data_IF_746989291618
#
_entry.id   IF_746989291618
#
_cell.length_a   1.000
_cell.length_b   1.000
_cell.length_c   1.000
_cell.angle_alpha   90.00
_cell.angle_beta   90.00
_cell.angle_gamma   90.00
#
_symmetry.space_group_name_H-M   'P 1'
#
loop_
_entity.id
_entity.type
_entity.pdbx_description
1 polymer ?
#
# COMPACT_ATOMS: atom_id res chain seq x y z
N UNK A 1 15.87 -3.37 38.27
CA UNK A 1 15.98 -3.45 36.91
C UNK A 1 16.18 -4.64 36.65
N UNK A 2 14.94 -5.34 36.04
CA UNK A 2 14.72 -6.99 35.56
C UNK A 2 15.58 -6.96 34.39
N UNK A 3 16.35 -7.80 34.59
CA UNK A 3 17.35 -8.20 33.16
C UNK A 3 16.54 -8.96 32.22
N UNK A 4 16.39 -8.46 30.90
CA UNK A 4 15.57 -9.13 29.51
C UNK A 4 16.10 -10.37 29.26
N UNK A 5 15.04 -11.27 29.50
CA UNK A 5 15.57 -12.85 29.32
C UNK A 5 15.90 -13.26 28.04
N UNK A 6 16.72 -14.23 27.85
CA UNK A 6 16.93 -14.78 26.26
C UNK A 6 16.08 -14.67 25.44
N UNK A 7 14.72 -15.34 25.83
CA UNK A 7 13.41 -15.25 25.10
C UNK A 7 12.93 -14.15 24.63
N UNK A 8 13.20 -13.02 25.50
CA UNK A 8 12.28 -11.80 24.58
C UNK A 8 13.19 -10.52 23.89
N UNK A 9 14.59 -10.92 24.26
CA UNK A 9 15.58 -10.45 22.64
C UNK A 9 15.46 -11.59 21.75
N UNK A 10 14.83 -12.74 21.64
CA UNK A 10 14.64 -13.68 20.38
C UNK A 10 13.29 -12.90 19.71
N UNK A 11 12.71 -12.92 20.86
CA UNK A 11 11.02 -12.27 20.26
C UNK A 11 11.10 -10.58 19.69
N UNK A 12 12.65 -9.88 19.83
CA UNK A 12 12.15 -8.80 20.05
C UNK A 12 12.76 -8.52 18.10
N UNK A 13 14.04 -9.40 18.27
CA UNK A 13 14.66 -10.22 17.22
C UNK A 13 13.49 -10.48 15.53
N UNK A 14 12.89 -11.43 16.38
CA UNK A 14 11.67 -12.23 15.36
C UNK A 14 10.97 -10.88 15.09
N UNK A 15 10.45 -10.30 15.67
CA UNK A 15 9.16 -9.03 15.62
C UNK A 15 10.15 -8.15 14.63
N UNK A 16 11.53 -7.63 14.90
CA UNK A 16 12.08 -7.39 14.17
C UNK A 16 12.81 -7.60 12.47
N UNK A 17 13.11 -8.54 12.33
CA UNK A 17 12.82 -8.89 11.24
C UNK A 17 11.56 -9.49 10.70
N UNK A 18 11.24 -10.35 10.88
CA UNK A 18 9.82 -10.92 10.37
C UNK A 18 8.35 -10.05 10.10
N UNK A 19 8.37 -8.82 11.26
CA UNK A 19 7.47 -7.97 11.14
C UNK A 19 8.08 -6.76 10.61
N UNK A 20 8.80 -6.08 10.36
CA UNK A 20 9.44 -5.27 10.12
C UNK A 20 10.55 -5.17 8.53
N UNK A 21 11.91 -6.05 9.17
CA UNK A 21 13.22 -5.85 7.79
C UNK A 21 12.71 -6.58 6.87
N UNK A 22 12.02 -7.40 6.85
CA UNK A 22 11.81 -8.61 5.78
C UNK A 22 10.64 -8.04 4.82
N UNK A 23 9.56 -7.60 5.54
CA UNK A 23 8.45 -7.17 4.76
C UNK A 23 8.68 -5.65 3.99
N UNK A 24 9.33 -4.92 4.97
CA UNK A 24 9.72 -4.02 4.52
C UNK A 24 10.36 -3.63 3.39
N UNK A 25 11.80 -4.71 3.12
CA UNK A 25 12.25 -4.56 2.45
C UNK A 25 11.86 -5.30 1.09
N UNK A 26 11.37 -6.47 0.97
CA UNK A 26 9.99 -7.12 -0.16
C UNK A 26 9.41 -5.48 -0.55
N UNK A 27 8.30 -5.07 0.03
CA UNK A 27 8.24 -3.86 -0.39
C UNK A 27 8.95 -2.77 -1.77
N UNK A 28 9.90 -2.56 -0.79
CA UNK A 28 10.80 -1.79 -1.52
C UNK A 28 11.53 -2.32 -2.85
N UNK A 29 12.26 -3.65 -2.52
CA UNK A 29 12.22 -4.29 -3.75
C UNK A 29 11.16 -4.10 -5.16
N UNK A 30 10.00 -4.75 -4.40
CA UNK A 30 8.76 -5.36 -5.02
C UNK A 30 8.11 -3.74 -5.58
N UNK A 31 8.12 -2.89 -5.28
CA UNK A 31 7.81 -1.51 -5.85
C UNK A 31 8.18 -0.77 -6.92
N UNK A 32 9.54 -1.44 -7.50
CA UNK A 32 10.31 -0.96 -8.06
C UNK A 32 9.83 -1.87 -9.16
N UNK A 33 9.75 -3.14 -9.24
CA UNK A 33 8.95 -4.35 -10.23
C UNK A 33 7.20 -4.09 -11.16
N UNK A 34 6.57 -3.17 -10.22
CA UNK A 34 5.11 -2.99 -10.39
C UNK A 34 5.10 -0.92 -10.89
N UNK A 35 3.95 -1.02 -11.73
CA UNK A 35 3.65 0.74 -11.51
C UNK A 35 3.16 1.18 -11.00
N UNK A 36 3.25 2.57 -10.75
CA UNK A 36 2.97 3.84 -9.68
C UNK A 36 1.50 3.43 -8.83
N UNK A 37 0.84 3.40 -9.94
CA UNK A 37 -0.79 2.79 -9.80
C UNK A 37 -0.90 1.57 -9.01
N UNK A 38 -0.42 0.44 -9.12
CA UNK A 38 -0.33 -1.02 -8.78
C UNK A 38 0.40 -0.71 -7.06
N UNK A 39 1.18 0.08 -6.93
CA UNK A 39 1.92 0.76 -5.42
C UNK A 39 0.88 1.41 -4.83
N UNK A 40 0.47 2.79 -5.30
CA UNK A 40 -0.88 2.75 -4.24
C UNK A 40 -2.11 2.32 -4.17
N UNK A 41 -2.27 1.19 -4.99
CA UNK A 41 -3.59 0.08 -4.47
C UNK A 41 -2.87 -0.66 -3.73
N UNK A 42 -1.42 -1.01 -3.50
CA UNK A 42 -1.25 -1.79 -2.57
C UNK A 42 -1.32 -0.90 -1.06
N UNK A 43 -0.79 0.27 -1.22
CA UNK A 43 -0.52 1.28 -0.01
C UNK A 43 -1.89 0.96 0.91
N UNK A 44 -2.96 1.31 0.18
CA UNK A 44 -4.25 2.04 0.34
C UNK A 44 -4.76 0.09 0.42
N UNK A 45 -4.81 -1.10 0.48
CA UNK A 45 -5.20 -2.16 0.64
C UNK A 45 -4.80 -2.38 2.16
N UNK A 46 -3.21 -2.38 2.46
CA UNK A 46 -2.76 -2.80 3.50
C UNK A 46 -3.47 -2.38 5.52
N UNK A 47 -4.19 -1.41 5.07
CA UNK A 47 -4.81 -1.07 6.45
C UNK A 47 -6.49 -2.17 6.47
N UNK A 48 -6.81 -2.30 5.09
CA UNK A 48 -8.29 -2.59 4.70
C UNK A 48 -7.48 -4.64 5.93
N UNK A 49 -6.44 -5.19 4.58
CA UNK A 49 -6.08 -6.54 5.15
C UNK A 49 -5.78 -6.32 6.39
N UNK A 50 -4.72 -5.35 7.28
CA UNK A 50 -4.43 -5.60 8.56
C UNK A 50 -5.59 -5.69 9.60
N UNK A 51 -6.76 -4.67 9.26
CA UNK A 51 -8.21 -4.87 10.39
C UNK A 51 -8.58 -6.26 9.87
N UNK A 52 -8.84 -6.96 8.47
CA UNK A 52 -9.35 -8.04 8.35
C UNK A 52 -8.62 -9.63 9.72
N UNK A 53 -7.35 -9.56 8.80
CA UNK A 53 -6.25 -10.68 9.29
C UNK A 53 -6.54 -10.26 11.35
N UNK A 54 -6.71 -8.75 11.85
CA UNK A 54 -6.78 -9.25 13.18
C UNK A 54 -8.62 -9.10 13.45
N UNK A 55 -9.37 -8.71 12.82
CA UNK A 55 -10.79 -9.58 13.35
C UNK A 55 -10.62 -11.22 13.14
N UNK A 56 -10.37 -11.53 12.40
CA UNK A 56 -9.50 -13.16 11.67
C UNK A 56 -8.89 -13.59 12.70
N UNK A 57 -7.81 -13.43 13.17
CA UNK A 57 -6.52 -14.42 13.90
C UNK A 57 -6.77 -13.04 15.32
N UNK A 58 -7.19 -11.69 16.24
CA UNK A 58 -7.03 -11.68 17.47
C UNK A 58 -8.36 -11.86 18.15
N UNK A 59 -9.75 -12.08 17.07
CA UNK A 59 -11.05 -12.06 16.78
C UNK A 59 -11.38 -11.20 17.99
N UNK A 60 -11.26 -9.86 17.03
CA UNK A 60 -11.36 -8.82 17.52
C UNK A 60 -12.68 -8.28 17.00
N UNK A 61 -14.07 -8.19 17.85
CA UNK A 61 -15.19 -7.39 16.98
C UNK A 61 -15.09 -6.04 16.50
N UNK A 62 -15.32 -5.90 15.19
CA UNK A 62 -15.35 -4.58 14.70
C UNK A 62 -16.15 -3.58 14.77
N UNK A 63 -16.01 -2.49 15.33
CA UNK A 63 -16.82 -1.62 15.84
C UNK A 63 -17.98 -1.10 15.07
N UNK A 64 -18.60 -0.46 14.77
CA UNK A 64 -19.91 0.41 13.87
C UNK A 64 -18.66 0.91 13.00
N UNK A 65 -18.20 1.69 14.19
CA UNK A 65 -17.47 3.06 13.55
C UNK A 65 -16.29 2.70 12.52
N UNK A 66 -15.76 1.51 13.08
CA UNK A 66 -14.76 0.69 11.99
C UNK A 66 -14.95 0.55 10.78
N UNK A 67 -16.18 -0.38 10.92
CA UNK A 67 -16.68 -1.02 9.82
C UNK A 67 -16.45 0.42 8.87
N UNK A 68 -17.63 1.46 9.37
CA UNK A 68 -17.67 3.29 8.72
C UNK A 68 -16.38 3.37 7.61
N UNK A 69 -15.48 3.42 8.83
CA UNK A 69 -14.32 3.61 8.34
C UNK A 69 -13.48 2.78 6.85
N UNK A 70 -13.42 1.23 7.02
CA UNK A 70 -13.23 0.67 6.32
C UNK A 70 -13.96 0.41 4.70
N UNK A 71 -15.08 1.07 4.82
CA UNK A 71 -16.31 1.58 3.62
C UNK A 71 -15.70 2.58 3.12
N UNK A 72 -15.51 3.58 3.94
CA UNK A 72 -14.80 4.68 3.46
C UNK A 72 -13.60 4.58 2.59
N UNK A 73 -12.66 3.80 3.57
CA UNK A 73 -11.23 3.66 2.69
C UNK A 73 -11.50 2.82 1.26
N UNK A 74 -12.35 1.48 1.25
CA UNK A 74 -12.35 0.80 0.34
C UNK A 74 -13.33 1.72 -0.94
N UNK A 75 -14.16 3.12 -0.66
CA UNK A 75 -14.57 3.92 -1.41
C UNK A 75 -13.67 4.97 -2.14
N UNK A 76 -12.56 5.46 -0.99
CA UNK A 76 -11.76 6.25 -1.48
C UNK A 76 -10.57 5.45 -2.32
N UNK A 77 -10.18 4.12 -2.09
CA UNK A 77 -9.13 3.39 -3.05
C UNK A 77 -9.64 2.93 -4.33
N UNK A 78 -11.44 3.20 -4.50
CA UNK A 78 -11.69 2.84 -6.06
C UNK A 78 -12.29 4.10 -6.58
N UNK A 79 -12.10 5.05 -6.21
CA UNK A 79 -12.32 6.47 -6.45
C UNK A 79 -10.36 6.98 -7.28
N UNK A 80 -9.84 6.70 -6.61
CA UNK A 80 -8.05 7.08 -6.56
C UNK A 80 -7.69 6.19 -7.92
N UNK A 81 -8.15 4.58 -8.13
CA UNK A 81 -7.79 3.83 -8.92
C UNK A 81 -8.54 4.35 -10.12
N UNK A 82 -9.85 4.71 -10.35
CA UNK A 82 -10.56 5.61 -11.39
C UNK A 82 -9.72 7.00 -12.36
N UNK A 83 -9.25 7.48 -11.29
CA UNK A 83 -8.83 8.57 -11.37
C UNK A 83 -7.38 8.87 -12.05
N UNK A 84 -6.51 7.57 -11.43
CA UNK A 84 -5.14 7.40 -11.54
C UNK A 84 -4.91 6.79 -13.56
N UNK A 85 -5.84 5.90 -13.72
CA UNK A 85 -6.00 5.16 -15.31
C UNK A 85 -5.97 6.70 -16.00
N UNK A 86 -6.78 7.74 -16.02
CA UNK A 86 -7.00 8.68 -16.65
C UNK A 86 -5.95 9.71 -16.52
N UNK A 87 -4.71 9.88 -15.50
CA UNK A 87 -3.70 10.60 -15.34
C UNK A 87 -2.49 9.76 -16.33
N UNK A 88 -2.57 8.79 -16.35
CA UNK A 88 -1.36 7.94 -16.91
C UNK A 88 -1.65 7.78 -18.18
N UNK A 89 -2.63 7.95 -19.39
CA UNK A 89 -3.02 8.69 -20.48
C UNK A 89 -2.73 9.88 -21.11
N UNK A 90 -2.53 11.46 -20.44
CA UNK A 90 -2.66 12.06 -20.83
C UNK A 90 -0.74 12.73 -20.79
N UNK A 91 0.16 12.50 -20.23
CA UNK A 91 1.23 12.96 -21.01
C UNK A 91 1.45 12.00 -22.06
N UNK A 92 0.95 11.11 -22.66
CA UNK A 92 1.32 10.19 -24.18
C UNK A 92 0.49 10.97 -25.33
N UNK A 93 -0.72 11.55 -24.48
CA UNK A 93 -1.72 12.50 -25.90
C UNK A 93 -1.05 13.85 -25.90
N UNK A 94 -0.42 14.43 -24.85
CA UNK A 94 0.42 15.81 -25.17
C UNK A 94 1.98 16.08 -25.79
N UNK A 95 2.47 14.69 -25.49
CA UNK A 95 3.89 14.36 -26.12
C UNK A 95 3.25 14.19 -27.88
N UNK A 96 2.25 13.65 -28.25
CA UNK A 96 2.00 13.38 -29.56
C UNK A 96 1.41 14.70 -30.12
N UNK A 97 1.07 15.12 -29.47
CA UNK A 97 0.25 16.79 -30.01
C UNK A 97 1.53 17.30 -30.81
N UNK A 98 2.76 17.44 -29.46
CA UNK A 98 3.95 18.46 -29.37
C UNK A 98 4.80 18.14 -30.39
N UNK A 99 5.10 16.78 -30.72
CA UNK A 99 5.69 16.06 -31.66
C UNK A 99 5.23 16.19 -32.96
N UNK A 100 3.72 16.59 -33.80
CA UNK A 100 3.51 16.68 -34.83
C UNK A 100 3.51 18.00 -35.17
N UNK A 101 3.36 19.13 -34.18
CA UNK A 101 3.28 20.48 -34.33
C UNK A 101 4.79 21.29 -34.37
N UNK A 102 5.58 20.21 -34.83
CA UNK A 102 6.90 20.93 -35.07
C UNK A 102 6.97 21.19 -37.00
N UNK A 103 6.96 22.44 -37.61
CA UNK A 103 7.07 22.51 -38.89
C UNK A 103 7.99 21.57 -39.44
N UNK A 104 7.75 21.13 -40.89
CA UNK A 104 8.95 20.37 -41.79
C UNK A 104 10.06 21.79 -42.01
N UNK A 105 11.31 21.45 -41.94
CA UNK A 105 12.26 22.14 -42.20
C UNK A 105 12.36 21.85 -43.99
#
# INVERSE_FOLDING_TARGET
WAGFTLPQWLGLLYIAFMGTAIPFGLYFVGINYIRSTRASITATLEPISAGFIAYLFLGEILEPLQILGGVLVIAAIVLLQLQSEQDELTPELIRARTVQSSPPE
#
